data_IF_372709600000
#
_entry.id   IF_372709600000
#
_cell.length_a   1.000
_cell.length_b   1.000
_cell.length_c   1.000
_cell.angle_alpha   90.00
_cell.angle_beta   90.00
_cell.angle_gamma   90.00
#
_symmetry.space_group_name_H-M   'P 1'
#
loop_
_entity.id
_entity.type
_entity.pdbx_description
1 polymer ?
#
# COMPACT_ATOMS: atom_id res chain seq x y z
N UNK A 1 11.09 6.45 2.41
CA UNK A 1 11.11 5.36 1.58
C UNK A 1 9.05 4.50 1.92
N UNK A 2 9.20 3.81 1.27
CA UNK A 2 7.32 3.30 0.91
C UNK A 2 7.70 2.06 1.33
N UNK A 3 6.69 1.81 2.31
CA UNK A 3 6.31 0.37 2.95
C UNK A 3 5.46 -0.13 1.89
N UNK A 4 5.02 -1.39 1.80
CA UNK A 4 3.95 -2.16 1.05
C UNK A 4 3.04 -2.75 2.45
N UNK A 5 1.96 -2.41 2.79
CA UNK A 5 1.74 -3.84 3.57
C UNK A 5 0.11 -4.34 3.09
N UNK A 6 0.00 -5.98 3.50
CA UNK A 6 -1.48 -6.39 3.23
C UNK A 6 -1.81 -6.38 4.47
N UNK A 7 -3.50 -6.48 4.08
CA UNK A 7 -4.31 -6.46 5.42
C UNK A 7 -4.62 -8.11 5.58
N UNK A 8 -4.16 -8.81 6.73
CA UNK A 8 -4.45 -10.27 7.11
C UNK A 8 -5.27 -10.10 8.10
N UNK A 9 -6.05 -11.45 8.84
CA UNK A 9 -6.81 -12.05 9.36
C UNK A 9 -5.98 -11.17 10.77
N UNK A 10 -4.61 -11.20 11.18
CA UNK A 10 -3.88 -10.79 12.07
C UNK A 10 -3.76 -9.41 11.89
N UNK A 11 -4.21 -8.29 11.34
CA UNK A 11 -3.59 -7.00 10.69
C UNK A 11 -3.02 -6.72 9.56
N UNK A 12 -2.28 -5.45 9.46
CA UNK A 12 -1.37 -5.23 8.88
C UNK A 12 -0.11 -6.18 8.69
N UNK A 13 0.50 -6.89 7.41
CA UNK A 13 1.72 -7.37 7.58
C UNK A 13 2.46 -6.69 6.31
N UNK A 14 3.50 -6.73 6.68
CA UNK A 14 4.78 -6.07 5.84
C UNK A 14 4.70 -7.05 4.65
N UNK A 15 4.68 -6.60 3.54
CA UNK A 15 5.29 -7.93 2.50
C UNK A 15 6.29 -6.97 1.60
N UNK A 16 6.47 -5.92 1.17
CA UNK A 16 7.24 -4.93 0.42
C UNK A 16 8.04 -4.02 0.93
N UNK A 17 8.74 -2.82 -0.01
CA UNK A 17 9.66 -2.04 0.73
C UNK A 17 10.77 -1.36 -0.56
N UNK A 18 9.39 -0.28 -0.79
CA UNK A 18 10.47 0.80 -2.13
C UNK A 18 11.03 2.27 -1.41
N UNK A 19 11.94 2.48 -2.63
CA UNK A 19 12.61 3.62 -2.11
C UNK A 19 11.79 4.90 -2.96
N UNK A 20 10.65 4.61 -3.92
CA UNK A 20 10.25 5.79 -4.82
C UNK A 20 8.35 5.53 -4.29
N UNK A 21 7.98 6.48 -4.91
CA UNK A 21 6.29 6.37 -4.33
C UNK A 21 5.83 5.23 -5.24
N UNK A 22 5.86 5.71 -6.61
CA UNK A 22 5.12 4.85 -8.12
C UNK A 22 5.45 4.08 -7.92
N UNK A 23 6.75 3.64 -8.00
CA UNK A 23 7.22 1.81 -7.60
C UNK A 23 6.12 1.20 -6.81
N UNK A 24 5.89 1.67 -5.36
CA UNK A 24 5.22 1.26 -4.27
C UNK A 24 3.72 1.16 -4.40
N UNK A 25 3.33 2.06 -5.11
CA UNK A 25 1.82 2.24 -5.64
C UNK A 25 1.39 1.60 -6.41
N UNK A 26 2.67 1.14 -7.62
CA UNK A 26 2.00 0.22 -8.96
C UNK A 26 2.20 -1.31 -8.24
N UNK A 27 3.24 -1.56 -7.82
CA UNK A 27 3.09 -3.21 -6.60
C UNK A 27 2.01 -2.99 -6.08
N UNK A 28 1.48 -2.10 -5.10
CA UNK A 28 0.92 -2.95 -4.16
C UNK A 28 -0.79 -2.93 -4.85
N UNK A 29 -1.15 -2.34 -6.06
CA UNK A 29 -2.26 -1.90 -7.36
C UNK A 29 -2.06 -3.48 -8.03
N UNK A 30 -1.14 -3.58 -8.30
CA UNK A 30 -0.94 -4.70 -9.09
C UNK A 30 -1.36 -6.34 -8.35
N UNK A 31 -0.93 -5.96 -7.18
CA UNK A 31 -0.80 -7.55 -6.13
C UNK A 31 -2.54 -7.31 -5.94
N UNK A 32 -2.80 -6.45 -5.47
CA UNK A 32 -4.29 -6.22 -5.10
C UNK A 32 -5.63 -6.48 -6.28
N UNK A 33 -5.50 -6.21 -7.19
CA UNK A 33 -5.75 -6.84 -8.98
C UNK A 33 -5.53 -8.10 -9.33
N UNK A 34 -4.83 -8.85 -8.53
CA UNK A 34 -4.11 -10.37 -9.15
C UNK A 34 -4.39 -11.06 -7.96
N UNK A 35 -5.10 -10.77 -6.59
CA UNK A 35 -5.30 -11.97 -5.28
C UNK A 35 -6.67 -10.90 -5.35
N UNK A 36 -6.67 -9.83 -5.33
CA UNK A 36 -8.28 -9.65 -4.94
C UNK A 36 -8.06 -9.29 -3.40
N UNK A 37 -6.98 -9.07 -2.75
CA UNK A 37 -6.43 -8.86 -0.97
C UNK A 37 -6.67 -6.85 -0.93
N UNK A 38 -6.76 -6.69 -0.08
CA UNK A 38 -6.32 -4.85 0.31
C UNK A 38 -4.75 -5.01 0.74
N UNK A 39 -4.17 -3.88 0.14
CA UNK A 39 -3.12 -3.64 0.71
C UNK A 39 -3.16 -1.83 0.89
N UNK A 40 -2.15 -1.41 1.37
CA UNK A 40 -1.91 -0.25 1.73
C UNK A 40 -0.14 -0.11 1.55
N UNK A 41 0.14 1.09 1.00
CA UNK A 41 1.31 2.14 0.75
C UNK A 41 1.68 3.38 1.48
N UNK A 42 2.19 2.63 2.79
CA UNK A 42 2.90 3.46 3.95
C UNK A 42 4.17 4.41 3.89
N UNK A 43 3.84 5.56 4.09
CA UNK A 43 5.38 6.24 3.86
C UNK A 43 5.71 7.12 4.76
N UNK A 44 5.84 7.20 6.48
CA UNK A 44 6.08 8.05 7.52
C UNK A 44 7.09 9.69 7.34
N UNK A 45 8.34 9.27 6.32
CA UNK A 45 8.81 10.56 6.12
C UNK A 45 8.13 11.63 4.67
N UNK A 46 6.83 10.76 4.53
CA UNK A 46 6.10 11.35 3.39
C UNK A 46 4.85 11.85 4.41
N UNK A 47 4.65 11.09 5.21
CA UNK A 47 3.62 11.54 6.08
C UNK A 47 2.35 10.72 5.03
N UNK A 48 2.51 10.00 4.56
CA UNK A 48 1.34 9.12 3.04
C UNK A 48 0.92 7.70 3.35
N UNK A 49 -0.46 7.44 3.63
CA UNK A 49 -1.21 6.25 3.41
C UNK A 49 -1.76 6.50 2.13
N UNK A 50 -1.68 4.87 1.35
CA UNK A 50 -2.43 4.86 0.32
C UNK A 50 -3.09 3.45 0.21
N UNK A 51 -4.73 3.23 -0.11
CA UNK A 51 -4.96 2.09 -0.12
C UNK A 51 -5.63 1.71 -0.93
N UNK A 52 -5.01 0.00 -1.22
CA UNK A 52 -5.37 -0.40 -2.68
C UNK A 52 -6.60 -1.10 -2.16
N UNK A 53 -7.75 -1.66 -3.35
CA UNK A 53 -8.55 -2.68 -3.20
C UNK A 53 -8.50 -2.71 -4.31
N UNK A 54 -9.60 -3.80 -4.69
CA UNK A 54 -10.18 -4.68 -5.80
C UNK A 54 -11.09 -3.32 -6.24
N UNK A 55 -11.81 -2.42 -5.65
CA UNK A 55 -12.57 -1.52 -6.21
C UNK A 55 -11.79 -0.25 -6.56
N UNK A 56 -10.58 0.51 -6.21
CA UNK A 56 -9.86 1.35 -6.65
C UNK A 56 -9.08 1.50 -5.13
N UNK A 57 -8.69 2.98 -5.22
CA UNK A 57 -7.25 3.73 -4.50
C UNK A 57 -7.81 4.89 -4.08
N UNK A 58 -7.38 5.10 -2.91
CA UNK A 58 -7.89 6.41 -1.82
C UNK A 58 -6.37 6.66 -1.25
N UNK A 59 -5.99 7.63 -1.16
CA UNK A 59 -4.45 8.38 -0.56
C UNK A 59 -5.41 9.51 0.33
N UNK A 60 -4.23 9.51 1.52
CA UNK A 60 -4.39 10.23 2.72
C UNK A 60 -3.12 11.06 2.65
N UNK A 61 -2.79 12.23 2.72
CA UNK A 61 -1.46 13.04 3.97
C UNK A 61 -1.89 13.01 5.35
N UNK A 62 -1.12 12.15 6.17
CA UNK A 62 -0.95 12.47 7.40
C UNK A 62 -0.65 13.57 7.49
N UNK A 63 -1.46 14.69 8.76
CA UNK A 63 -1.47 15.76 9.46
C UNK A 63 -0.27 15.88 10.59
#
# INVERSE_FOLDING_TARGET
MFQIEELTDAGWHQTDLHDTKDHALWHARSKSDADGHTYRVISRESSLVCLMTRNGSECWQLD
#
